data_IF_730095755470
#
_entry.id   IF_730095755470
#
_cell.length_a   1.000
_cell.length_b   1.000
_cell.length_c   1.000
_cell.angle_alpha   90.00
_cell.angle_beta   90.00
_cell.angle_gamma   90.00
#
_symmetry.space_group_name_H-M   'P 1'
#
loop_
_entity.id
_entity.type
_entity.pdbx_description
1 polymer ?
#
# COMPACT_ATOMS: atom_id res chain seq x y z
N UNK A 1 12.74 4.94 17.89
CA UNK A 1 11.43 5.63 17.25
C UNK A 1 10.36 4.22 16.82
N UNK A 2 9.47 3.71 16.94
CA UNK A 2 9.17 3.00 16.21
C UNK A 2 8.60 3.31 15.04
N UNK A 3 8.64 2.25 13.82
CA UNK A 3 7.93 2.60 12.70
C UNK A 3 6.74 1.59 11.85
N UNK A 4 5.86 2.11 11.71
CA UNK A 4 4.55 1.36 11.51
C UNK A 4 4.08 1.63 10.04
N UNK A 5 4.00 0.44 9.73
CA UNK A 5 3.30 0.33 8.53
C UNK A 5 1.67 -0.48 7.83
N UNK A 6 1.17 0.31 7.76
CA UNK A 6 -0.18 -0.24 7.27
C UNK A 6 -0.66 -0.23 6.15
N UNK A 7 -1.08 -1.99 6.07
CA UNK A 7 -0.55 -2.21 4.23
C UNK A 7 -2.37 -2.47 4.45
N UNK A 8 -2.89 -1.80 3.36
CA UNK A 8 -4.60 -1.94 3.22
C UNK A 8 -4.67 -3.38 1.60
N UNK A 9 -5.15 -3.81 1.85
CA UNK A 9 -5.91 -4.60 0.57
C UNK A 9 -6.38 -4.29 -0.70
N UNK A 10 -5.81 -4.96 -1.88
CA UNK A 10 -5.81 -4.35 -3.55
C UNK A 10 -7.10 -3.96 -3.81
N UNK A 11 -8.46 -3.71 -2.79
CA UNK A 11 -9.55 -3.74 -3.78
C UNK A 11 -9.79 -2.01 -4.14
N UNK A 12 -9.19 -1.28 -3.55
CA UNK A 12 -9.69 0.70 -3.78
C UNK A 12 -8.66 1.11 -3.09
N UNK A 13 -8.74 2.74 -4.33
CA UNK A 13 -7.69 3.87 -4.06
C UNK A 13 -8.08 4.38 -2.88
N UNK A 14 -7.20 5.50 -2.64
CA UNK A 14 -7.29 6.77 -1.41
C UNK A 14 -7.10 7.74 -1.87
N UNK A 15 -7.74 8.73 -2.30
CA UNK A 15 -9.33 8.99 -0.98
C UNK A 15 -10.39 8.20 -1.67
N UNK A 16 -11.54 7.04 -0.72
CA UNK A 16 -11.77 6.26 -1.17
C UNK A 16 -12.99 6.80 -1.75
N UNK A 17 -13.21 6.50 -3.14
CA UNK A 17 -14.33 6.67 -3.89
C UNK A 17 -15.79 6.06 -3.29
N UNK A 18 -15.48 4.86 -2.74
CA UNK A 18 -16.88 3.94 -2.25
C UNK A 18 -16.48 3.89 -0.55
N UNK A 19 -17.22 3.67 0.24
CA UNK A 19 -17.59 3.54 2.07
C UNK A 19 -16.01 2.00 2.33
N UNK A 20 -15.54 2.73 1.90
CA UNK A 20 -13.88 1.50 2.73
C UNK A 20 -13.52 2.01 3.75
N UNK A 21 -14.43 1.67 4.71
CA UNK A 21 -14.04 2.73 6.62
C UNK A 21 -12.97 2.35 7.16
N UNK A 22 -12.59 0.90 6.59
CA UNK A 22 -10.85 0.86 7.20
C UNK A 22 -9.80 1.62 6.81
N UNK A 23 -10.12 1.98 5.51
CA UNK A 23 -8.81 3.29 4.91
C UNK A 23 -9.14 4.16 5.64
N UNK A 24 -10.41 4.66 5.55
CA UNK A 24 -10.70 6.05 6.18
C UNK A 24 -9.69 6.43 7.90
N UNK A 25 -9.93 5.30 8.69
CA UNK A 25 -9.41 4.65 9.91
C UNK A 25 -8.15 4.83 9.97
N UNK A 26 -7.50 3.69 8.95
CA UNK A 26 -5.93 3.84 8.76
C UNK A 26 -5.48 5.46 8.80
N UNK A 27 -5.50 6.12 7.47
CA UNK A 27 -5.51 7.43 7.08
C UNK A 27 -6.06 8.89 8.33
N UNK A 28 -6.74 8.67 9.10
CA UNK A 28 -6.74 9.25 9.96
C UNK A 28 -6.20 8.79 11.69
N UNK A 29 -5.58 7.56 11.81
CA UNK A 29 -5.12 7.21 12.82
C UNK A 29 -3.74 7.46 12.43
N UNK A 30 -2.89 7.41 10.98
CA UNK A 30 -1.44 7.59 10.59
C UNK A 30 -1.25 9.20 10.51
N UNK A 31 -2.42 10.11 10.53
CA UNK A 31 -2.00 11.28 10.38
C UNK A 31 -2.20 12.00 12.01
N UNK A 32 -2.77 11.48 13.21
CA UNK A 32 -3.21 11.96 14.59
C UNK A 32 -1.79 11.69 15.07
N UNK A 33 -1.35 10.36 14.71
CA UNK A 33 -0.15 9.60 15.17
C UNK A 33 1.70 10.59 14.45
N UNK A 34 2.15 10.54 15.89
CA UNK A 34 3.48 11.79 15.54
C UNK A 34 4.40 10.43 15.15
N UNK A 35 3.56 8.97 15.55
CA UNK A 35 5.50 8.11 14.87
C UNK A 35 5.46 7.99 13.53
N UNK A 36 6.42 7.56 12.80
CA UNK A 36 6.67 7.18 11.12
C UNK A 36 5.82 6.07 10.94
N UNK A 37 4.65 6.73 9.99
CA UNK A 37 3.57 5.77 9.49
C UNK A 37 3.90 6.12 8.21
N UNK A 38 3.53 4.39 7.27
CA UNK A 38 4.27 4.04 5.96
C UNK A 38 2.98 3.35 5.87
N UNK A 39 1.69 4.02 4.84
CA UNK A 39 0.35 3.71 4.49
C UNK A 39 1.18 3.16 3.02
N UNK A 40 1.11 1.76 2.54
CA UNK A 40 0.81 1.14 1.07
C UNK A 40 -0.55 0.57 1.06
N UNK A 41 -1.15 1.05 -0.19
CA UNK A 41 -2.29 1.42 -1.23
C UNK A 41 -1.96 0.83 -2.00
N UNK A 42 -3.45 0.26 -3.16
CA UNK A 42 -3.29 0.23 -4.60
C UNK A 42 -3.70 1.62 -5.00
N UNK A 43 -2.92 2.52 -5.67
CA UNK A 43 -3.06 3.30 -6.93
C UNK A 43 -3.77 2.77 -8.12
N UNK A 44 -4.75 4.52 -8.26
CA UNK A 44 -4.95 4.04 -9.83
C UNK A 44 -4.07 5.10 -10.34
N UNK A 45 -4.46 4.72 -12.03
CA UNK A 45 -3.16 5.47 -12.75
C UNK A 45 -3.41 7.64 -12.99
N UNK A 46 -4.19 7.78 -12.36
CA UNK A 46 -3.77 9.31 -11.68
C UNK A 46 -3.38 9.51 -10.77
N UNK A 47 -3.54 8.87 -9.67
CA UNK A 47 -2.40 9.08 -8.45
C UNK A 47 -1.48 9.27 -8.15
N UNK A 48 -0.72 10.27 -7.33
CA UNK A 48 0.73 10.13 -6.95
C UNK A 48 1.16 8.93 -6.11
N UNK A 49 2.44 8.22 -7.01
CA UNK A 49 2.66 7.26 -6.03
C UNK A 49 3.17 7.55 -4.97
N UNK A 50 4.03 8.56 -4.64
CA UNK A 50 4.02 8.91 -3.69
C UNK A 50 3.38 10.04 -2.65
N UNK A 51 2.70 10.25 -1.70
CA UNK A 51 2.31 11.68 -0.92
C UNK A 51 2.24 11.72 0.59
N UNK A 52 3.00 12.78 0.85
CA UNK A 52 2.91 12.88 2.44
C UNK A 52 2.22 13.88 2.69
N UNK A 53 1.71 12.87 3.98
CA UNK A 53 0.54 13.34 4.41
C UNK A 53 0.60 14.33 5.60
N UNK A 54 2.11 14.18 6.36
CA UNK A 54 2.31 14.84 7.49
C UNK A 54 4.23 14.65 7.44
N UNK A 55 4.61 15.00 8.31
CA UNK A 55 6.15 15.16 8.65
C UNK A 55 6.17 13.57 8.79
N UNK A 56 5.57 13.20 9.77
CA UNK A 56 5.77 11.54 10.66
C UNK A 56 4.83 10.52 9.17
N UNK A 57 4.05 10.99 8.60
CA UNK A 57 3.08 10.02 7.76
C UNK A 57 3.48 9.98 6.16
N UNK A 58 3.00 9.00 5.43
CA UNK A 58 3.87 9.27 4.30
C UNK A 58 2.76 7.76 3.30
N UNK A 59 2.34 7.89 2.46
CA UNK A 59 1.09 6.97 1.78
C UNK A 59 2.24 7.06 0.36
N UNK A 60 2.65 5.64 -0.48
CA UNK A 60 3.20 4.75 -1.08
C UNK A 60 1.66 4.10 -1.77
N UNK A 61 1.70 4.50 -3.38
CA UNK A 61 0.94 3.79 -4.24
C UNK A 61 0.93 3.10 -4.90
N UNK A 62 1.02 2.15 -4.84
CA UNK A 62 1.61 0.71 -5.85
C UNK A 62 0.74 0.84 -6.98
N UNK A 63 0.80 1.29 -8.52
CA UNK A 63 -0.17 1.13 -9.24
C UNK A 63 0.49 -0.41 -10.19
N UNK A 64 -0.14 -0.75 -10.72
CA UNK A 64 -0.50 -2.09 -11.82
C UNK A 64 -0.78 -1.60 -12.98
N UNK A 65 -0.07 -2.07 -14.15
CA UNK A 65 -0.72 -1.15 -15.43
C UNK A 65 -1.60 -2.26 -15.88
N UNK A 66 -2.55 -1.52 -16.39
CA UNK A 66 -3.70 -2.71 -17.25
C UNK A 66 -3.22 -3.59 -18.01
N UNK A 67 -2.17 -3.02 -18.96
CA UNK A 67 -1.35 -4.48 -19.72
C UNK A 67 -0.74 -5.32 -19.07
N UNK A 68 -0.44 -5.04 -17.71
CA UNK A 68 0.32 -5.95 -16.50
C UNK A 68 -0.66 -7.30 -16.29
N UNK A 69 -1.92 -6.27 -15.57
CA UNK A 69 -3.11 -7.21 -15.29
C UNK A 69 -3.65 -8.54 -16.49
N UNK A 70 -3.93 -7.71 -18.11
CA UNK A 70 -4.29 -8.03 -18.91
C UNK A 70 -3.76 -9.66 -19.38
N UNK A 71 -2.18 -9.55 -19.22
CA UNK A 71 -1.72 -10.46 -19.57
C UNK A 71 -1.09 -11.68 -18.94
N UNK A 72 -0.74 -11.09 -17.76
CA UNK A 72 -0.55 -11.79 -16.36
C UNK A 72 -1.78 -12.52 -15.33
N UNK A 73 -2.16 -11.58 -15.10
CA UNK A 73 -3.85 -11.71 -14.61
C UNK A 73 -4.51 -13.27 -15.58
N UNK A 74 -5.21 -12.36 -16.85
CA UNK A 74 -6.14 -13.34 -17.80
C UNK A 74 -5.78 -14.06 -18.66
N UNK A 75 -4.18 -13.85 -19.02
CA UNK A 75 -3.38 -14.69 -20.62
C UNK A 75 -2.72 -15.88 -19.76
N UNK A 76 -1.55 -15.59 -18.73
CA UNK A 76 -1.20 -16.62 -18.31
C UNK A 76 -1.43 -17.38 -16.89
N UNK A 77 -2.28 -16.68 -16.25
CA UNK A 77 -2.62 -17.04 -14.83
C UNK A 77 -1.83 -17.04 -13.56
N UNK A 78 -0.16 -16.50 -14.01
CA UNK A 78 0.85 -16.78 -13.42
C UNK A 78 1.36 -15.38 -13.20
N UNK A 79 1.45 -14.85 -11.88
CA UNK A 79 1.67 -13.38 -11.50
C UNK A 79 2.78 -13.41 -11.03
N UNK A 80 3.94 -13.12 -12.09
CA UNK A 80 5.54 -12.62 -11.56
C UNK A 80 5.82 -11.54 -10.38
N UNK A 81 5.11 -10.91 -10.32
CA UNK A 81 5.28 -9.99 -9.53
C UNK A 81 3.94 -9.79 -8.62
N UNK A 82 3.79 -10.20 -8.12
CA UNK A 82 2.28 -9.86 -7.42
C UNK A 82 2.22 -8.82 -6.30
N UNK A 83 0.78 -8.57 -6.21
CA UNK A 83 0.85 -7.30 -4.84
C UNK A 83 1.58 -7.26 -3.52
N UNK A 84 1.82 -8.37 -3.15
CA UNK A 84 2.44 -8.66 -2.02
C UNK A 84 3.93 -8.76 -1.97
N UNK A 85 4.51 -8.90 -2.85
CA UNK A 85 5.85 -8.67 -3.45
C UNK A 85 6.17 -7.39 -3.35
N UNK A 86 5.30 -6.73 -4.45
CA UNK A 86 5.46 -4.99 -4.44
C UNK A 86 5.40 -4.54 -2.97
N UNK A 87 4.41 -5.02 -2.33
CA UNK A 87 4.28 -4.39 -0.94
C UNK A 87 5.49 -4.18 0.08
N UNK A 88 6.68 -5.77 -0.40
CA UNK A 88 7.44 -6.60 0.67
C UNK A 88 8.84 -5.32 -0.02
N UNK A 89 8.65 -5.10 -1.46
CA UNK A 89 9.78 -4.40 -1.95
C UNK A 89 9.84 -3.01 -1.45
N UNK A 90 8.62 -2.17 -1.47
CA UNK A 90 8.24 -0.88 -0.53
C UNK A 90 8.29 -1.01 0.17
N UNK A 91 8.22 -1.69 1.31
CA UNK A 91 8.67 -1.96 2.53
C UNK A 91 10.07 -1.97 2.85
N UNK A 92 10.86 -2.78 2.30
CA UNK A 92 12.41 -3.60 2.19
C UNK A 92 13.01 -1.68 1.78
N UNK A 93 12.83 -1.28 0.78
CA UNK A 93 12.88 -0.18 0.14
C UNK A 93 13.17 1.17 0.96
N UNK A 94 12.14 1.31 1.63
CA UNK A 94 11.68 1.96 2.73
C UNK A 94 12.62 1.80 4.10
N UNK A 95 12.92 0.78 4.63
CA UNK A 95 13.51 0.15 5.71
C UNK A 95 13.68 -0.80 5.11
N UNK A 96 15.38 -1.33 5.46
CA UNK A 96 15.83 -2.48 6.12
C UNK A 96 15.21 -3.42 7.18
N UNK A 97 13.99 -4.50 6.88
CA UNK A 97 12.83 -4.78 7.60
C UNK A 97 12.84 -6.61 7.38
N UNK A 98 12.80 -7.44 8.53
CA UNK A 98 12.73 -8.78 8.89
C UNK A 98 10.88 -9.46 8.57
N UNK A 99 11.30 -10.28 7.92
CA UNK A 99 10.36 -11.22 7.30
C UNK A 99 9.37 -11.53 8.36
N UNK A 100 9.84 -11.77 9.68
CA UNK A 100 9.09 -12.33 10.32
C UNK A 100 7.51 -11.53 11.12
N UNK A 101 7.59 -11.23 10.68
CA UNK A 101 6.46 -9.97 11.46
C UNK A 101 5.08 -9.51 10.49
N UNK A 102 4.98 -9.51 9.29
CA UNK A 102 4.00 -9.63 8.56
C UNK A 102 2.67 -10.64 8.69
N UNK A 103 2.09 -10.27 9.57
CA UNK A 103 0.69 -10.62 9.58
C UNK A 103 -0.23 -10.19 8.87
N UNK A 104 -0.70 -10.86 7.71
CA UNK A 104 -2.44 -10.14 6.69
C UNK A 104 -3.24 -10.68 7.44
N UNK A 105 -4.20 -10.03 8.29
CA UNK A 105 -5.23 -10.27 8.82
C UNK A 105 -6.48 -9.92 7.07
N UNK A 106 -7.17 -11.35 6.88
CA UNK A 106 -8.07 -11.05 6.05
C UNK A 106 -9.71 -10.62 6.09
#
# INVERSE_FOLDING_TARGET
MKKFVFVAPEFHSIPPNYAATVKWWIYNVAKISQANNLIIYKGERTEKTVEKISEYASIHRIHTSAIYKRFFRKWSRLDPYPYVKRVIDTVSCSTYFDYSKLRFTL
#
